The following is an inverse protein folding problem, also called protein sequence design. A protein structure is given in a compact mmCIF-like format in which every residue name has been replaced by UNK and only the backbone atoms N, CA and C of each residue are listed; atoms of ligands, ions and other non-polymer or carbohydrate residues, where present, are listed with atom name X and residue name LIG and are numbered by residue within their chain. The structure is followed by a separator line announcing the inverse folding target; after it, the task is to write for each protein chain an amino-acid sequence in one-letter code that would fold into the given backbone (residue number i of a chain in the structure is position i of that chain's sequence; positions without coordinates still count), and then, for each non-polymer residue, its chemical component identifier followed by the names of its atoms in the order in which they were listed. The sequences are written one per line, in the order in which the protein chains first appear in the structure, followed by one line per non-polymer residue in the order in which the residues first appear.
data_IF_023769050762
#
_entry.id   IF_023769050762
#
_cell.length_a   1.000
_cell.length_b   1.000
_cell.length_c   1.000
_cell.angle_alpha   90.00
_cell.angle_beta   90.00
_cell.angle_gamma   90.00
#
_symmetry.space_group_name_H-M   'P 1'
#
loop_
_entity.id
_entity.type
_entity.pdbx_description
1 polymer ?
#
# COMPACT_ATOMS: atom_id res chain seq x y z
N UNK A 1 -5.50 -15.36 -14.46
CA UNK A 1 -5.44 -15.21 -14.48
C UNK A 1 -4.76 -15.15 -13.97
N UNK A 2 -4.52 -15.24 -13.63
CA UNK A 2 -3.69 -14.57 -13.86
C UNK A 2 -3.29 -14.28 -12.99
N UNK A 3 -3.11 -14.55 -13.39
CA UNK A 3 -2.35 -13.48 -13.08
C UNK A 3 -1.74 -12.95 -12.28
N UNK A 4 -2.00 -12.88 -12.44
CA UNK A 4 -1.76 -12.57 -11.20
C UNK A 4 -0.86 -12.81 -10.34
N UNK A 5 -0.43 -12.92 -10.82
CA UNK A 5 0.23 -12.96 -9.89
C UNK A 5 1.45 -12.42 -9.37
N UNK A 6 0.79 -12.87 -10.02
CA UNK A 6 1.51 -12.05 -9.23
C UNK A 6 3.00 -11.20 -9.19
N UNK A 7 2.93 -10.36 -8.95
CA UNK A 7 4.57 -9.65 -8.74
C UNK A 7 4.70 -9.49 -7.49
N UNK A 8 5.58 -10.16 -6.91
CA UNK A 8 5.53 -9.52 -5.56
C UNK A 8 6.36 -8.43 -5.33
N UNK A 9 6.66 -7.41 -6.14
CA UNK A 9 7.35 -5.76 -6.16
C UNK A 9 6.36 -5.16 -7.01
N UNK A 10 5.00 -5.05 -6.67
CA UNK A 10 3.96 -4.53 -7.39
C UNK A 10 3.33 -4.00 -6.20
N UNK A 11 2.26 -3.05 -6.67
CA UNK A 11 1.32 -2.52 -6.11
C UNK A 11 0.20 -4.14 -6.20
N UNK A 12 0.00 -4.07 -4.94
CA UNK A 12 -1.57 -4.89 -4.71
C UNK A 12 -2.74 -4.78 -3.55
N UNK A 13 -3.51 -3.93 -4.96
CA UNK A 13 -4.53 -3.58 -4.96
C UNK A 13 -5.45 -4.09 -3.53
N UNK A 14 -5.74 -5.47 -3.31
CA UNK A 14 -5.99 -5.72 -1.94
C UNK A 14 -5.44 -4.53 -1.04
N UNK A 15 -4.32 -5.01 -0.90
CA UNK A 15 -3.54 -4.37 0.12
C UNK A 15 -3.55 -3.06 0.07
N UNK A 16 -3.69 -2.63 -0.73
CA UNK A 16 -4.00 -0.59 -1.00
C UNK A 16 -5.53 -0.36 -0.17
N UNK A 17 -6.57 -1.14 -0.77
CA UNK A 17 -7.53 -1.25 -0.46
C UNK A 17 -7.71 -1.27 1.00
N UNK A 18 -7.20 -1.80 1.85
CA UNK A 18 -7.11 -2.79 3.08
C UNK A 18 -6.65 -1.72 3.48
N UNK A 19 -5.72 -1.02 3.69
CA UNK A 19 -4.65 -0.17 4.30
C UNK A 19 -5.94 1.05 4.00
N UNK A 20 -6.24 1.34 3.08
CA UNK A 20 -7.31 2.45 3.27
C UNK A 20 -8.53 2.44 3.78
N UNK A 21 -9.12 1.00 3.81
CA UNK A 21 -10.45 1.35 4.56
C UNK A 21 -10.26 1.48 6.28
N UNK A 22 -8.80 1.07 6.59
CA UNK A 22 -8.00 0.65 8.14
C UNK A 22 -8.20 2.29 8.34
N UNK A 23 -7.66 3.25 7.47
CA UNK A 23 -7.40 4.69 8.00
C UNK A 23 -8.59 5.07 7.88
N UNK A 24 -9.27 5.12 6.93
CA UNK A 24 -10.79 5.46 6.98
C UNK A 24 -12.12 4.90 8.35
N UNK A 25 -11.50 3.92 9.37
CA UNK A 25 -12.06 3.41 10.16
C UNK A 25 -10.99 4.09 11.49
N UNK A 26 -10.12 4.70 11.41
CA UNK A 26 -9.22 5.13 12.25
C UNK A 26 -7.92 4.44 12.26
N UNK A 27 -7.59 3.60 11.82
CA UNK A 27 -6.49 2.90 12.65
C UNK A 27 -4.62 3.50 11.84
N UNK A 28 -4.22 4.31 12.02
CA UNK A 28 -3.36 4.81 11.69
C UNK A 28 -2.35 4.04 12.25
N UNK A 29 -2.05 3.09 12.27
CA UNK A 29 -0.63 2.35 11.88
C UNK A 29 -0.96 1.22 10.92
N UNK A 30 -1.64 1.42 10.09
CA UNK A 30 -1.59 1.17 8.79
C UNK A 30 -0.43 1.55 7.85
N UNK A 31 0.34 0.66 6.81
CA UNK A 31 1.16 0.60 6.23
C UNK A 31 1.42 -0.04 5.01
N UNK A 32 1.83 0.26 3.97
CA UNK A 32 1.83 -0.40 2.41
C UNK A 32 3.71 -0.82 2.55
N UNK A 33 3.56 -2.00 1.89
CA UNK A 33 5.38 -2.49 1.70
C UNK A 33 6.16 -1.86 1.08
N UNK A 34 7.00 -1.55 1.67
CA UNK A 34 7.84 0.30 0.89
C UNK A 34 8.90 -0.91 -0.55
N UNK A 35 8.95 -2.32 -0.97
CA UNK A 35 9.82 -2.83 -1.46
C UNK A 35 9.20 -3.07 -3.09
N UNK A 36 7.58 -2.57 -3.52
CA UNK A 36 7.74 -2.53 -4.56
C UNK A 36 8.21 -1.24 -5.44
N UNK A 37 8.14 -1.94 -6.79
CA UNK A 37 8.93 -1.53 -7.36
C UNK A 37 8.54 -0.17 -8.26
N UNK A 38 9.40 0.58 -8.91
CA UNK A 38 8.88 1.61 -9.53
C UNK A 38 8.11 2.67 -9.07
N UNK A 39 6.88 2.94 -9.98
CA UNK A 39 6.06 4.16 -9.07
C UNK A 39 4.93 3.30 -8.05
N UNK A 40 5.45 2.27 -8.51
CA UNK A 40 4.08 1.60 -7.00
C UNK A 40 4.95 1.59 -5.82
N UNK A 41 6.21 1.57 -5.35
CA UNK A 41 6.92 1.90 -4.52
C UNK A 41 7.03 2.96 -4.13
N UNK A 42 7.30 4.13 -4.86
CA UNK A 42 6.34 5.91 -4.83
C UNK A 42 5.62 5.75 -3.88
N UNK A 43 4.44 4.89 -4.51
CA UNK A 43 2.98 5.13 -3.75
C UNK A 43 3.10 4.80 -2.39
N UNK A 44 3.53 3.63 -1.84
CA UNK A 44 3.72 3.17 -1.00
C UNK A 44 4.38 3.72 -0.18
N UNK A 45 5.55 4.50 -0.08
CA UNK A 45 6.31 5.04 0.36
C UNK A 45 5.59 6.46 0.99
N UNK A 46 5.09 7.42 -0.07
CA UNK A 46 3.86 8.28 -0.06
C UNK A 46 3.01 8.22 0.82
N UNK A 47 2.16 6.84 1.00
CA UNK A 47 1.15 6.82 1.49
C UNK A 47 1.42 6.74 3.08
N UNK A 48 2.97 6.11 3.47
CA UNK A 48 2.98 5.49 4.48
C UNK A 48 3.41 6.73 5.39
N UNK A 49 4.07 7.85 4.54
CA UNK A 49 4.35 9.26 4.84
C UNK A 49 3.24 9.82 5.59
N UNK A 50 2.20 10.05 4.42
CA UNK A 50 1.25 11.06 4.91
C UNK A 50 -0.05 10.24 6.17
N UNK A 51 0.63 8.87 6.09
CA UNK A 51 -0.69 8.28 7.12
C UNK A 51 0.66 8.86 8.86
N UNK A 52 2.03 8.94 8.80
CA UNK A 52 2.81 9.33 9.42
C UNK A 52 2.84 10.52 10.14
N UNK A 53 1.89 10.99 9.69
CA UNK A 53 1.49 12.93 9.75
C UNK A 53 0.14 13.16 10.19
N UNK A 54 -0.36 12.33 9.91
CA UNK A 54 -2.26 12.56 10.49
C UNK A 54 -1.84 12.21 12.15
#
# INVERSE_FOLDING_TARGET
MATEKAEKNSLDTKLLLEALVGLKNGDFAVRLPVDWAGMDGKIAVTFNKEVTLL
#
